data_IF_759184828448
#
_entry.id   IF_759184828448
#
_cell.length_a   1.000
_cell.length_b   1.000
_cell.length_c   1.000
_cell.angle_alpha   90.00
_cell.angle_beta   90.00
_cell.angle_gamma   90.00
#
_symmetry.space_group_name_H-M   'P 1'
#
loop_
_entity.id
_entity.type
_entity.pdbx_description
1 polymer ?
#
# COMPACT_ATOMS: atom_id res chain seq x y z
N UNK A 1 19.25 -12.00 -2.65
CA UNK A 1 19.49 -10.21 -2.83
C UNK A 1 18.08 -10.19 -2.05
N UNK A 2 17.69 -10.07 -0.72
CA UNK A 2 16.56 -9.75 -0.58
C UNK A 2 16.19 -8.39 -1.01
N UNK A 3 15.15 -8.01 -1.50
CA UNK A 3 14.77 -6.71 -1.96
C UNK A 3 14.72 -6.02 -1.03
N UNK A 4 15.36 -4.78 -0.80
CA UNK A 4 14.94 -3.54 0.31
C UNK A 4 14.11 -3.55 0.97
N UNK A 5 13.60 -3.34 2.16
CA UNK A 5 12.28 -3.32 2.97
C UNK A 5 11.62 -1.66 1.91
N UNK A 6 10.60 -2.11 1.91
CA UNK A 6 9.99 -1.19 1.17
C UNK A 6 9.54 0.08 2.39
N UNK A 7 10.03 0.81 2.35
CA UNK A 7 9.82 1.73 3.25
C UNK A 7 9.19 3.46 2.39
N UNK A 8 8.42 3.24 2.54
CA UNK A 8 7.82 4.90 1.97
C UNK A 8 8.23 5.66 0.55
N UNK A 9 6.59 5.54 -0.46
CA UNK A 9 6.74 5.93 -1.29
C UNK A 9 7.00 7.90 -1.20
N UNK A 10 7.93 8.01 -0.17
CA UNK A 10 8.40 9.24 0.70
C UNK A 10 7.42 10.76 -0.76
N UNK A 11 8.10 11.13 -1.88
CA UNK A 11 7.95 12.06 -2.60
C UNK A 11 6.15 11.50 -3.33
N UNK A 12 6.01 10.55 -3.91
CA UNK A 12 5.40 9.99 -4.39
C UNK A 12 4.09 9.98 -3.49
N UNK A 13 3.61 10.18 -2.75
CA UNK A 13 2.32 10.11 -1.73
C UNK A 13 2.03 11.61 -1.95
N UNK A 14 2.45 12.48 -2.08
CA UNK A 14 2.11 13.76 -2.49
C UNK A 14 1.28 13.61 -3.78
N UNK A 15 1.80 12.99 -4.78
CA UNK A 15 1.86 13.02 -6.38
C UNK A 15 0.05 12.93 -6.48
N UNK A 16 -0.53 13.50 -7.52
CA UNK A 16 -2.40 14.03 -7.40
C UNK A 16 -2.26 11.64 -8.04
N UNK A 17 -1.80 11.56 -8.70
CA UNK A 17 -2.08 9.75 -9.09
C UNK A 17 -1.93 9.06 -8.18
N UNK A 18 -1.31 9.50 -6.85
CA UNK A 18 -1.26 8.40 -5.50
C UNK A 18 -2.64 8.97 -5.11
N UNK A 19 -3.15 10.16 -4.70
CA UNK A 19 -4.31 10.94 -3.94
C UNK A 19 -5.52 10.09 -4.76
N UNK A 20 -5.76 10.41 -6.22
CA UNK A 20 -6.83 9.81 -7.12
C UNK A 20 -7.03 8.35 -6.13
N UNK A 21 -5.68 7.26 -6.45
CA UNK A 21 -5.81 6.08 -6.25
C UNK A 21 -5.84 5.88 -4.68
N UNK A 22 -5.68 6.63 -4.22
CA UNK A 22 -5.84 6.10 -2.54
C UNK A 22 -7.33 6.55 -2.07
N UNK A 23 -8.23 7.62 -3.06
CA UNK A 23 -9.33 7.86 -2.31
C UNK A 23 -10.51 6.95 -3.17
N UNK A 24 -9.96 6.33 -4.38
CA UNK A 24 -10.74 5.29 -4.63
C UNK A 24 -10.68 3.67 -4.53
N UNK A 25 -9.55 3.38 -3.26
CA UNK A 25 -9.60 2.16 -2.40
C UNK A 25 -10.28 2.62 -1.23
N UNK A 26 -9.81 3.60 -0.86
CA UNK A 26 -11.29 3.84 0.88
C UNK A 26 -12.51 4.45 0.24
N UNK A 27 -12.73 4.61 -0.99
CA UNK A 27 -14.33 4.51 -1.28
C UNK A 27 -15.16 3.07 -1.18
N UNK A 28 -13.96 2.29 -1.95
CA UNK A 28 -14.88 0.91 -2.27
C UNK A 28 -14.62 0.14 -0.64
N UNK A 29 -13.94 0.51 0.35
CA UNK A 29 -13.65 -0.11 1.25
C UNK A 29 -14.38 1.04 2.24
N UNK A 30 -15.54 1.60 2.29
CA UNK A 30 -16.36 2.30 2.87
C UNK A 30 -16.01 3.67 3.74
N UNK A 31 -14.48 3.90 3.18
CA UNK A 31 -14.18 5.14 4.63
C UNK A 31 -13.74 4.09 5.85
N UNK A 32 -13.49 2.90 6.25
CA UNK A 32 -12.96 2.15 6.92
C UNK A 32 -12.30 1.09 7.23
N UNK A 33 -11.69 1.22 7.68
CA UNK A 33 -10.74 0.09 8.06
C UNK A 33 -11.56 -1.50 8.12
N UNK A 34 -10.94 -1.89 6.58
CA UNK A 34 -11.70 -3.22 6.74
C UNK A 34 -11.92 -4.43 8.36
N UNK A 35 -10.71 -4.84 8.43
CA UNK A 35 -10.58 -5.36 9.23
C UNK A 35 -11.54 -4.80 10.67
N UNK A 36 -11.15 -3.98 11.70
CA UNK A 36 -11.94 -3.76 12.53
C UNK A 36 -12.96 -2.46 12.85
N UNK A 37 -13.22 -1.99 11.46
CA UNK A 37 -14.44 -1.03 11.02
C UNK A 37 -14.30 0.16 11.60
N UNK A 38 -13.18 0.74 12.35
CA UNK A 38 -12.69 1.41 12.75
C UNK A 38 -11.68 2.76 11.53
N UNK A 39 -12.45 4.26 12.17
CA UNK A 39 -11.94 5.53 10.51
C UNK A 39 -10.66 6.07 11.24
N UNK A 40 -10.34 5.65 12.19
CA UNK A 40 -8.90 6.45 12.63
C UNK A 40 -7.74 6.09 11.92
N UNK A 41 -6.98 6.98 11.84
CA UNK A 41 -5.77 7.56 11.01
C UNK A 41 -6.16 6.39 9.59
N UNK A 42 -6.73 6.54 8.62
CA UNK A 42 -7.04 5.14 7.55
C UNK A 42 -5.72 5.67 6.97
N UNK A 43 -5.08 4.62 6.00
CA UNK A 43 -4.09 4.02 5.11
C UNK A 43 -4.43 3.21 4.46
N UNK A 44 -3.67 3.70 3.41
CA UNK A 44 -4.29 2.16 2.14
C UNK A 44 -2.79 1.51 2.37
N UNK A 45 -2.84 -0.13 2.47
CA UNK A 45 -1.89 -0.56 2.40
C UNK A 45 -1.60 -1.42 1.26
N UNK A 46 -0.35 -1.67 0.31
CA UNK A 46 -0.04 -2.65 0.01
C UNK A 46 0.26 -3.96 0.40
N UNK A 47 -0.21 -4.95 -0.50
CA UNK A 47 -0.25 -6.22 0.17
C UNK A 47 0.57 -7.19 -0.71
N UNK A 48 1.62 -6.41 -1.80
CA UNK A 48 2.34 -7.07 -2.23
C UNK A 48 2.88 -6.12 -3.09
N UNK A 49 4.30 -5.76 -3.11
CA UNK A 49 5.16 -4.53 -4.10
C UNK A 49 5.52 -5.73 -5.28
N UNK A 50 5.79 -4.77 -6.61
CA UNK A 50 6.22 -5.57 -7.75
C UNK A 50 7.55 -4.85 -7.87
N UNK A 51 8.54 -5.32 -8.29
CA UNK A 51 10.14 -4.96 -8.45
C UNK A 51 10.42 -4.94 -10.05
N UNK A 52 10.48 -4.12 -10.79
CA UNK A 52 10.81 -4.43 -12.43
C UNK A 52 12.69 -4.36 -12.67
N UNK A 53 12.74 -5.45 -13.30
CA UNK A 53 14.02 -5.47 -13.11
C UNK A 53 14.56 -4.34 -14.33
N UNK A 54 14.05 -4.74 -15.58
CA UNK A 54 14.62 -3.53 -16.39
C UNK A 54 14.52 -2.21 -16.06
N UNK A 55 14.07 -1.90 -14.87
CA UNK A 55 14.40 -0.24 -14.78
C UNK A 55 14.88 -0.42 -13.41
N UNK A 56 14.92 -1.01 -13.27
CA UNK A 56 15.69 -1.43 -11.63
C UNK A 56 15.46 -0.86 -10.35
N UNK A 57 14.12 -0.71 -10.22
CA UNK A 57 12.89 -0.05 -9.40
C UNK A 57 11.73 -0.58 -9.00
N UNK A 58 11.16 -0.55 -8.04
CA UNK A 58 9.45 -0.80 -7.81
C UNK A 58 8.39 -0.01 -8.42
N UNK A 59 7.41 -0.64 -8.86
CA UNK A 59 6.36 0.30 -9.71
C UNK A 59 5.98 1.34 -8.53
N UNK A 60 5.45 2.29 -9.30
CA UNK A 60 4.63 3.55 -8.83
C UNK A 60 3.54 3.22 -7.95
N UNK A 61 3.25 4.21 -6.71
CA UNK A 61 2.34 3.13 -6.36
C UNK A 61 0.58 2.96 -6.41
N UNK A 62 0.66 3.60 -7.47
CA UNK A 62 -1.02 3.80 -8.21
C UNK A 62 -0.59 2.86 -9.45
N UNK A 63 0.22 2.15 -9.67
CA UNK A 63 0.22 1.00 -11.17
C UNK A 63 -0.09 -0.51 -10.54
N UNK A 64 -0.64 -0.59 -9.09
CA UNK A 64 -0.78 -1.90 -8.82
C UNK A 64 -2.35 -2.11 -8.93
N UNK A 65 -2.95 -3.48 -9.00
CA UNK A 65 -4.30 -3.56 -9.00
C UNK A 65 -4.77 -3.06 -7.80
N UNK A 66 -5.91 -2.95 -7.55
CA UNK A 66 -6.65 -2.38 -6.71
C UNK A 66 -7.07 -3.73 -5.69
N UNK A 67 -6.88 -4.55 -6.16
CA UNK A 67 -7.08 -5.99 -5.43
C UNK A 67 -5.80 -6.26 -4.30
N UNK A 68 -4.62 -5.72 -4.69
CA UNK A 68 -3.20 -5.56 -3.93
C UNK A 68 -3.15 -4.52 -2.95
N UNK A 69 -4.46 -3.98 -2.50
CA UNK A 69 -4.60 -2.66 -1.77
C UNK A 69 -5.64 -2.54 -0.90
N UNK A 70 -5.49 -2.01 0.61
CA UNK A 70 -6.76 -2.49 1.41
C UNK A 70 -6.43 -1.44 2.51
N UNK A 71 -7.31 -1.06 2.77
CA UNK A 71 -8.11 0.16 3.62
C UNK A 71 -8.08 -0.23 5.24
N UNK A 72 -6.89 0.20 6.27
CA UNK A 72 -6.98 -0.11 7.25
C UNK A 72 -6.60 1.47 8.01
N UNK A 73 -6.93 1.18 9.37
CA UNK A 73 -6.62 2.10 10.55
C UNK A 73 -5.32 1.67 10.80
N UNK A 74 -4.56 3.04 11.60
CA UNK A 74 -3.00 2.80 11.91
C UNK A 74 -2.80 1.67 12.80
N UNK A 75 -3.98 1.39 13.66
CA UNK A 75 -3.57 0.36 14.23
C UNK A 75 -3.43 -1.17 14.23
N UNK A 76 -4.06 -1.31 13.07
CA UNK A 76 -4.41 -2.38 12.65
C UNK A 76 -3.13 -2.57 11.64
N UNK A 77 -2.96 -1.30 10.99
CA UNK A 77 -1.87 -1.29 9.75
C UNK A 77 -0.70 -2.25 10.26
N UNK A 78 -0.07 -1.17 11.40
CA UNK A 78 0.75 -1.49 12.55
C UNK A 78 1.26 -2.90 12.50
N UNK A 79 -0.10 -3.41 13.03
CA UNK A 79 0.33 -4.59 13.91
C UNK A 79 0.32 -5.82 12.54
N UNK A 80 -0.78 -5.35 11.57
CA UNK A 80 -0.18 -6.16 10.17
C UNK A 80 1.44 -6.23 9.98
N UNK A 81 2.13 -4.99 10.16
CA UNK A 81 3.36 -5.11 9.57
C UNK A 81 4.30 -5.34 10.96
N UNK A 82 3.95 -5.68 12.16
CA UNK A 82 4.80 -6.29 13.11
C UNK A 82 4.65 -8.00 12.83
N UNK A 83 3.96 -8.42 12.86
CA UNK A 83 3.49 -9.43 12.23
C UNK A 83 4.08 -10.39 10.50
N UNK A 84 3.89 -9.42 9.55
CA UNK A 84 3.89 -10.09 8.35
C UNK A 84 4.83 -8.89 7.53
N UNK A 85 5.55 -9.95 6.50
CA UNK A 85 6.29 -9.22 5.52
C UNK A 85 5.63 -9.23 4.41
N UNK A 86 5.28 -7.53 3.61
CA UNK A 86 4.69 -7.45 2.13
C UNK A 86 5.73 -8.57 1.45
N UNK A 87 5.35 -9.20 0.99
CA UNK A 87 5.93 -9.96 -0.12
C UNK A 87 6.20 -8.62 -1.61
N UNK A 88 7.21 -9.34 -2.31
CA UNK A 88 8.14 -8.66 -3.10
C UNK A 88 8.10 -9.94 -4.35
N UNK A 89 7.55 -9.25 -5.52
CA UNK A 89 7.25 -10.29 -6.92
C UNK A 89 8.39 -9.32 -7.50
N UNK A 90 9.77 -9.85 -7.97
CA UNK A 90 10.58 -9.62 -9.34
C UNK A 90 9.89 -9.77 -10.38
N UNK A 91 9.61 -8.73 -11.35
CA UNK A 91 9.05 -9.23 -12.44
C UNK A 91 10.30 -8.11 -13.61
#
# INVERSE_FOLDING_TARGET
MDPPAHGSYGNLLFDPRWKAKRNEIISRDKGCCVICKGTDEIQVHHRQYQYVKAMKGFKVPWDYPDYLMITLCKSCHQRGHSKFKVPVLII
#
